data_IF_265235957276
#
_entry.id   IF_265235957276
#
_cell.length_a   1.000
_cell.length_b   1.000
_cell.length_c   1.000
_cell.angle_alpha   90.00
_cell.angle_beta   90.00
_cell.angle_gamma   90.00
#
_symmetry.space_group_name_H-M   'P 1'
#
loop_
_entity.id
_entity.type
_entity.pdbx_description
1 polymer ?
#
# COMPACT_ATOMS: atom_id res chain seq x y z
N UNK A 1 -5.13 32.63 -69.70
CA UNK A 1 -5.35 33.57 -68.65
C UNK A 1 -5.60 33.24 -67.51
N UNK A 2 -4.60 33.29 -66.58
CA UNK A 2 -4.80 32.97 -65.26
C UNK A 2 -5.74 31.96 -64.57
N UNK A 3 -5.13 30.76 -64.12
CA UNK A 3 -4.81 30.41 -62.16
C UNK A 3 -3.49 30.00 -62.28
N UNK A 4 -2.98 29.33 -63.36
CA UNK A 4 -1.51 28.29 -63.07
C UNK A 4 -0.27 29.33 -62.59
N UNK A 5 -0.22 30.59 -63.30
CA UNK A 5 0.99 32.02 -63.00
C UNK A 5 0.74 32.40 -61.15
N UNK A 6 -0.37 32.49 -60.67
CA UNK A 6 -0.81 32.85 -59.94
C UNK A 6 -0.09 32.44 -58.48
N UNK A 7 -0.93 30.89 -58.94
CA UNK A 7 -0.29 29.88 -57.50
C UNK A 7 1.62 29.76 -57.42
N UNK A 8 2.21 29.61 -58.69
CA UNK A 8 3.83 30.07 -59.30
C UNK A 8 4.38 31.38 -57.76
N UNK A 9 3.52 32.39 -58.38
CA UNK A 9 4.60 33.72 -57.65
C UNK A 9 4.30 33.32 -55.90
N UNK A 10 2.83 32.59 -55.50
CA UNK A 10 2.29 32.69 -54.26
C UNK A 10 3.43 31.73 -53.43
N UNK A 11 3.67 30.61 -54.08
CA UNK A 11 4.93 29.55 -53.73
C UNK A 11 6.33 30.10 -53.20
N UNK A 12 6.76 31.29 -54.46
CA UNK A 12 8.19 31.20 -54.79
C UNK A 12 7.82 32.77 -53.24
N UNK A 13 7.03 33.41 -53.09
CA UNK A 13 6.83 34.31 -52.52
C UNK A 13 6.79 33.96 -50.69
N UNK A 14 6.14 32.53 -50.69
CA UNK A 14 6.68 31.69 -49.31
C UNK A 14 8.09 31.13 -48.94
N UNK A 15 8.34 30.66 -50.27
CA UNK A 15 9.49 30.05 -50.31
C UNK A 15 10.39 31.39 -49.86
N UNK A 16 10.58 32.77 -50.34
CA UNK A 16 11.65 33.77 -50.49
C UNK A 16 11.41 34.70 -48.37
N UNK A 17 10.13 34.32 -48.42
CA UNK A 17 9.97 34.86 -46.78
C UNK A 17 10.67 34.31 -46.13
N UNK A 18 10.51 32.79 -46.20
CA UNK A 18 11.32 31.53 -45.36
C UNK A 18 12.99 31.81 -45.15
N UNK A 19 13.59 31.64 -46.24
CA UNK A 19 14.69 31.91 -46.77
C UNK A 19 15.30 33.17 -46.30
N UNK A 20 14.14 34.37 -46.08
CA UNK A 20 14.64 36.07 -45.67
C UNK A 20 14.31 35.54 -43.99
N UNK A 21 13.78 34.97 -43.71
CA UNK A 21 13.40 34.75 -41.63
C UNK A 21 14.84 33.85 -41.67
N UNK A 22 15.03 33.12 -42.34
CA UNK A 22 16.19 32.13 -41.84
C UNK A 22 17.14 33.16 -41.95
N UNK A 23 17.70 34.46 -42.67
CA UNK A 23 18.67 35.15 -43.11
C UNK A 23 19.32 36.53 -42.71
N UNK A 24 17.78 36.96 -42.09
CA UNK A 24 17.88 37.62 -40.87
C UNK A 24 17.59 37.17 -38.68
N UNK A 25 19.18 37.00 -38.99
CA UNK A 25 19.77 36.69 -37.67
C UNK A 25 17.86 37.25 -36.89
N UNK A 26 17.41 35.83 -35.63
CA UNK A 26 16.72 35.81 -35.09
C UNK A 26 17.31 37.10 -33.84
N UNK A 27 16.62 37.61 -33.34
CA UNK A 27 17.38 39.11 -32.46
C UNK A 27 17.31 37.82 -31.16
N UNK A 28 19.03 37.69 -30.86
CA UNK A 28 19.52 37.26 -29.63
C UNK A 28 19.69 37.87 -28.64
N UNK A 29 18.64 38.38 -28.21
CA UNK A 29 17.72 38.87 -26.74
C UNK A 29 16.86 38.16 -26.03
N UNK A 30 16.69 36.96 -26.23
CA UNK A 30 15.86 35.62 -25.77
C UNK A 30 16.37 34.49 -25.65
N UNK A 31 17.36 33.95 -25.84
CA UNK A 31 17.89 32.99 -25.94
C UNK A 31 18.27 33.08 -24.41
N UNK A 32 17.35 32.75 -23.54
CA UNK A 32 17.50 31.72 -22.15
C UNK A 32 18.50 30.85 -22.48
N UNK A 33 19.51 30.67 -22.17
CA UNK A 33 20.75 29.66 -22.36
C UNK A 33 19.84 27.97 -21.96
N UNK A 34 19.33 27.59 -22.75
CA UNK A 34 18.83 26.45 -22.63
C UNK A 34 19.85 25.16 -22.86
N UNK A 35 20.13 24.79 -21.36
CA UNK A 35 21.12 23.90 -21.07
C UNK A 35 20.22 22.34 -20.86
N UNK A 36 20.31 21.56 -22.04
CA UNK A 36 19.86 20.78 -22.17
C UNK A 36 19.63 19.53 -20.39
N UNK A 37 20.71 19.67 -20.36
CA UNK A 37 21.28 18.87 -18.90
C UNK A 37 20.41 19.64 -17.60
N UNK A 38 20.40 20.90 -17.58
CA UNK A 38 19.28 21.85 -17.01
C UNK A 38 17.83 20.90 -16.76
N UNK A 39 17.39 21.44 -18.55
CA UNK A 39 16.23 20.93 -18.96
C UNK A 39 15.89 19.09 -18.23
N UNK A 40 16.93 18.21 -18.38
CA UNK A 40 16.09 16.73 -17.61
C UNK A 40 16.36 16.90 -16.35
N UNK A 41 17.43 17.54 -15.52
CA UNK A 41 17.13 18.09 -14.09
C UNK A 41 16.45 18.22 -13.49
N UNK A 42 15.77 19.45 -13.89
CA UNK A 42 14.24 19.47 -13.93
C UNK A 42 13.53 18.89 -13.86
N UNK A 43 13.12 17.99 -15.25
CA UNK A 43 12.31 16.95 -15.21
C UNK A 43 12.42 16.10 -14.20
N UNK A 44 13.54 15.38 -13.98
CA UNK A 44 13.80 14.58 -12.92
C UNK A 44 13.42 14.66 -11.52
N UNK A 45 13.12 16.40 -11.24
CA UNK A 45 12.87 16.72 -10.38
C UNK A 45 11.65 16.70 -9.97
N UNK A 46 10.87 17.19 -11.23
CA UNK A 46 9.20 17.11 -11.46
C UNK A 46 8.95 15.91 -11.60
N UNK A 47 9.22 15.05 -12.20
CA UNK A 47 8.85 13.35 -11.87
C UNK A 47 9.40 12.98 -10.76
N UNK A 48 10.18 12.89 -9.95
CA UNK A 48 10.12 12.63 -8.80
C UNK A 48 8.89 12.43 -7.34
N UNK A 49 9.23 13.91 -7.68
CA UNK A 49 7.37 15.17 -6.69
C UNK A 49 6.81 13.89 -7.58
N UNK A 50 5.84 13.92 -8.57
CA UNK A 50 5.09 13.31 -8.95
C UNK A 50 4.75 11.38 -8.06
N UNK A 51 5.97 11.18 -8.79
CA UNK A 51 5.95 8.98 -8.59
C UNK A 51 6.25 9.42 -6.81
N UNK A 52 6.33 10.02 -6.02
CA UNK A 52 6.72 10.48 -4.39
C UNK A 52 4.80 10.93 -3.70
N UNK A 53 4.43 11.87 -4.75
CA UNK A 53 3.54 11.66 -4.21
C UNK A 53 2.16 10.53 -4.78
N UNK A 54 2.08 10.23 -5.65
CA UNK A 54 1.92 8.75 -6.05
C UNK A 54 1.85 7.85 -4.96
N UNK A 55 3.56 7.38 -4.86
CA UNK A 55 3.44 6.24 -3.68
C UNK A 55 2.85 6.67 -2.39
N UNK A 56 2.87 7.79 -1.78
CA UNK A 56 2.10 8.27 -0.77
C UNK A 56 0.32 8.04 -0.62
N UNK A 57 0.11 7.47 -2.20
CA UNK A 57 -1.71 7.75 -2.49
C UNK A 57 -1.51 6.07 -1.71
N UNK A 58 -0.48 5.44 -2.37
CA UNK A 58 -1.18 3.66 -2.40
C UNK A 58 -0.64 3.39 -1.05
N UNK A 59 0.59 3.77 -0.62
CA UNK A 59 0.90 3.81 1.35
C UNK A 59 -0.43 4.03 2.04
N UNK A 60 -0.76 5.52 2.01
CA UNK A 60 -2.11 6.20 2.45
C UNK A 60 -3.02 5.06 2.65
N UNK A 61 -3.94 4.72 1.12
CA UNK A 61 -4.75 3.76 1.15
C UNK A 61 -4.95 2.22 1.24
N UNK A 62 -3.67 1.50 0.94
CA UNK A 62 -3.02 0.17 2.16
C UNK A 62 -3.17 0.57 3.48
N UNK A 63 -2.59 1.38 3.81
CA UNK A 63 -2.55 1.29 5.42
C UNK A 63 -4.29 2.20 5.74
N UNK A 64 -4.68 2.99 5.04
CA UNK A 64 -6.15 3.14 6.36
C UNK A 64 -7.01 2.12 6.03
N UNK A 65 -7.12 0.80 4.74
CA UNK A 65 -7.63 0.35 4.77
C UNK A 65 -7.81 -1.48 6.27
N UNK A 66 -6.08 -0.99 6.91
CA UNK A 66 -5.99 -2.47 7.54
C UNK A 66 -5.59 -1.90 8.93
N UNK A 67 -5.33 -3.34 9.64
CA UNK A 67 -4.67 -2.95 11.18
C UNK A 67 -3.34 -2.38 11.07
N UNK A 68 -3.25 -1.31 12.12
CA UNK A 68 -2.34 -0.88 12.39
C UNK A 68 -1.32 -1.46 12.85
N UNK A 69 -0.17 -1.59 11.80
CA UNK A 69 1.12 -2.13 12.70
C UNK A 69 1.68 -1.14 13.57
N UNK A 70 2.19 -1.94 15.18
CA UNK A 70 2.33 -0.54 16.27
C UNK A 70 3.70 -0.14 15.59
N UNK A 71 3.38 1.34 15.86
CA UNK A 71 4.44 2.48 16.18
C UNK A 71 5.77 1.86 16.19
N UNK A 72 6.98 1.58 15.41
CA UNK A 72 7.80 1.55 15.20
C UNK A 72 8.08 0.03 14.96
N UNK A 73 6.96 -0.53 14.30
CA UNK A 73 7.44 -2.46 14.14
C UNK A 73 7.04 -1.87 12.43
N UNK A 74 7.72 -2.85 11.70
CA UNK A 74 7.44 -2.71 10.01
C UNK A 74 6.68 -4.48 9.69
N UNK A 75 5.77 -4.65 9.04
CA UNK A 75 5.63 -5.76 8.40
C UNK A 75 6.57 -6.72 7.80
N UNK A 76 6.29 -8.31 7.60
CA UNK A 76 7.18 -9.32 6.90
C UNK A 76 7.88 -8.08 5.62
N UNK A 77 6.71 -8.21 4.97
CA UNK A 77 6.80 -6.85 3.84
C UNK A 77 7.66 -5.99 3.68
N UNK A 78 7.28 -5.44 4.17
CA UNK A 78 8.50 -3.55 4.53
C UNK A 78 10.05 -4.05 4.72
N UNK A 79 9.90 -4.94 5.73
CA UNK A 79 11.58 -5.97 6.03
C UNK A 79 12.37 -6.51 4.69
N UNK A 80 11.25 -7.70 4.22
CA UNK A 80 11.78 -8.10 3.00
C UNK A 80 12.59 -6.73 1.98
N UNK A 81 11.28 -5.93 1.64
CA UNK A 81 12.38 -5.05 0.71
C UNK A 81 13.03 -4.12 1.26
N UNK A 82 13.58 -3.93 2.85
CA UNK A 82 14.73 -3.25 3.37
C UNK A 82 15.68 -4.39 3.08
N UNK A 83 15.44 -5.84 3.41
CA UNK A 83 16.53 -6.59 3.06
C UNK A 83 17.06 -6.78 1.68
N UNK A 84 16.48 -6.93 0.89
CA UNK A 84 16.89 -6.73 -0.62
C UNK A 84 17.41 -5.60 -0.80
N UNK A 85 16.89 -4.22 -0.60
CA UNK A 85 17.73 -3.06 -0.89
C UNK A 85 19.28 -3.05 -0.47
N UNK A 86 19.35 -3.68 0.91
CA UNK A 86 20.57 -4.08 1.49
C UNK A 86 21.59 -5.29 1.16
N UNK A 87 20.81 -6.16 0.01
CA UNK A 87 21.27 -7.47 -0.35
C UNK A 87 21.10 -8.57 0.04
N UNK A 88 20.87 -8.45 1.37
CA UNK A 88 20.51 -9.47 2.30
C UNK A 88 19.49 -10.04 1.93
N UNK A 89 19.67 -11.57 2.66
CA UNK A 89 18.84 -12.29 2.60
C UNK A 89 17.89 -12.44 3.31
N UNK A 90 16.30 -12.26 3.39
CA UNK A 90 15.62 -11.97 4.06
C UNK A 90 14.82 -13.66 4.83
N UNK A 91 15.30 -15.17 4.44
CA UNK A 91 15.19 -15.91 4.94
C UNK A 91 16.13 -16.04 6.01
N UNK A 92 17.16 -15.48 6.08
CA UNK A 92 17.40 -15.48 7.43
C UNK A 92 16.82 -14.63 8.47
N UNK A 93 16.01 -13.96 8.55
CA UNK A 93 15.71 -13.30 9.50
C UNK A 93 14.64 -14.22 10.35
N UNK A 94 14.18 -15.77 9.79
CA UNK A 94 13.42 -16.48 11.19
C UNK A 94 15.04 -17.18 11.90
N UNK A 95 16.30 -17.03 11.85
CA UNK A 95 17.21 -17.90 12.70
C UNK A 95 17.16 -17.29 13.91
N UNK A 96 16.16 -16.19 14.94
CA UNK A 96 16.24 -16.31 15.88
C UNK A 96 15.53 -17.02 16.83
N UNK A 97 15.34 -18.26 16.70
CA UNK A 97 14.92 -18.81 17.61
C UNK A 97 16.20 -20.85 17.50
N UNK A 98 17.33 -20.33 18.29
CA UNK A 98 17.68 -21.78 18.82
C UNK A 98 19.20 -21.37 18.42
N UNK A 99 20.15 -21.08 19.37
CA UNK A 99 21.60 -21.46 18.91
C UNK A 99 22.84 -21.40 17.89
N UNK A 100 22.51 -20.36 16.87
CA UNK A 100 23.13 -19.94 16.38
C UNK A 100 24.39 -18.96 16.45
N UNK A 101 24.39 -18.56 17.85
CA UNK A 101 25.38 -17.60 18.29
C UNK A 101 26.89 -18.74 18.67
N UNK A 102 26.40 -20.26 18.76
CA UNK A 102 27.79 -21.02 19.32
C UNK A 102 28.22 -21.39 17.97
N UNK A 103 29.44 -21.32 17.62
CA UNK A 103 30.42 -21.12 16.96
C UNK A 103 30.56 -23.14 16.52
N UNK A 104 30.12 -23.95 17.26
CA UNK A 104 29.96 -25.13 16.60
C UNK A 104 29.12 -26.23 16.77
N UNK A 105 27.44 -24.95 16.37
CA UNK A 105 26.48 -25.72 15.84
C UNK A 105 26.56 -25.56 14.44
N UNK A 106 26.23 -26.06 13.43
CA UNK A 106 26.26 -26.13 12.32
C UNK A 106 24.90 -25.24 11.96
N UNK A 107 25.17 -23.94 11.09
CA UNK A 107 23.77 -23.43 10.72
C UNK A 107 22.73 -24.86 10.65
N UNK A 108 21.19 -24.59 11.13
CA UNK A 108 20.56 -25.78 10.35
C UNK A 108 20.40 -25.43 9.01
N UNK A 109 20.41 -26.74 8.44
CA UNK A 109 20.39 -26.69 6.82
C UNK A 109 18.79 -26.01 6.91
N UNK A 110 18.44 -25.04 6.09
CA UNK A 110 17.15 -24.65 5.98
C UNK A 110 16.70 -24.69 4.97
N UNK A 111 15.82 -25.65 5.11
CA UNK A 111 14.68 -26.10 3.73
C UNK A 111 13.24 -24.91 4.21
N UNK A 112 13.50 -24.52 3.12
CA UNK A 112 12.28 -23.27 2.91
C UNK A 112 10.80 -24.18 2.63
N UNK A 113 10.00 -23.71 3.59
CA UNK A 113 8.50 -24.59 3.61
C UNK A 113 7.44 -23.62 3.71
N UNK A 114 6.52 -23.78 2.70
CA UNK A 114 5.39 -22.22 3.05
C UNK A 114 5.36 -22.17 4.21
N UNK A 115 5.08 -22.98 5.71
CA UNK A 115 5.13 -22.48 6.79
C UNK A 115 6.19 -21.30 7.46
N UNK A 116 6.88 -21.89 7.17
CA UNK A 116 8.50 -21.04 7.64
C UNK A 116 8.28 -19.39 7.04
N UNK A 117 8.04 -19.50 5.79
CA UNK A 117 7.71 -18.29 5.03
C UNK A 117 6.45 -17.62 5.07
N UNK A 118 5.20 -18.32 5.39
CA UNK A 118 3.92 -17.66 6.13
C UNK A 118 4.79 -16.78 7.36
N UNK A 119 4.86 -17.66 8.50
CA UNK A 119 5.70 -17.15 9.78
C UNK A 119 6.76 -16.14 9.63
N UNK A 120 7.68 -15.81 8.78
CA UNK A 120 8.16 -14.72 8.64
C UNK A 120 7.95 -13.63 8.01
N UNK A 121 6.63 -13.65 7.15
CA UNK A 121 5.71 -12.88 6.52
C UNK A 121 4.76 -11.84 7.49
N UNK A 122 4.34 -12.82 8.81
CA UNK A 122 3.00 -12.38 9.22
C UNK A 122 3.66 -11.60 10.52
N UNK A 123 4.86 -11.86 10.64
CA UNK A 123 5.69 -10.95 11.73
C UNK A 123 5.66 -9.62 11.82
N UNK A 124 5.38 -8.98 12.93
CA UNK A 124 6.29 -7.72 13.03
C UNK A 124 7.75 -7.89 13.41
N UNK A 125 8.46 -6.75 12.61
CA UNK A 125 9.34 -6.90 12.75
C UNK A 125 10.14 -5.25 13.46
N UNK A 126 11.06 -5.30 14.04
CA UNK A 126 11.94 -3.98 14.53
C UNK A 126 12.66 -3.84 14.41
N UNK A 127 13.25 -2.66 13.78
CA UNK A 127 14.03 -2.94 12.74
C UNK A 127 15.57 -2.25 13.74
N UNK A 128 16.69 -2.25 13.56
CA UNK A 128 17.63 -1.45 14.25
C UNK A 128 17.66 -0.32 13.59
N UNK A 129 18.59 0.68 14.66
CA UNK A 129 19.17 2.01 14.00
C UNK A 129 20.09 2.16 12.51
N UNK A 130 20.25 1.04 12.28
CA UNK A 130 21.23 1.13 10.69
C UNK A 130 20.11 0.96 9.78
N UNK A 131 19.22 -0.32 10.13
CA UNK A 131 18.29 -0.37 9.41
C UNK A 131 17.25 0.49 9.13
N UNK A 132 17.03 0.95 10.33
CA UNK A 132 16.01 2.12 9.97
C UNK A 132 16.51 3.62 9.45
N UNK A 133 17.49 3.53 9.36
CA UNK A 133 17.90 4.91 8.65
C UNK A 133 18.41 4.05 7.05
N UNK A 134 18.62 2.90 7.07
CA UNK A 134 18.99 2.46 5.60
C UNK A 134 17.15 2.52 4.40
N UNK A 135 16.06 2.30 5.14
CA UNK A 135 14.79 2.44 5.40
C UNK A 135 14.41 3.48 4.48
N UNK A 136 14.99 4.57 5.80
CA UNK A 136 14.82 6.41 5.30
C UNK A 136 15.10 6.63 3.97
N UNK A 137 16.62 6.09 3.93
CA UNK A 137 17.22 6.61 2.27
C UNK A 137 17.12 5.65 1.57
N UNK A 138 16.20 4.59 1.61
CA UNK A 138 15.14 3.60 0.73
C UNK A 138 14.30 4.30 0.77
N UNK A 139 13.57 5.14 1.50
CA UNK A 139 12.16 6.31 0.95
C UNK A 139 12.70 7.54 0.21
N UNK A 140 14.04 8.32 1.02
CA UNK A 140 14.26 9.09 -0.50
C UNK A 140 14.63 9.28 -1.50
N UNK A 141 15.07 7.98 -2.11
CA UNK A 141 15.36 7.37 -3.36
C UNK A 141 13.59 6.92 -4.17
N UNK A 142 13.90 7.36 -5.70
CA UNK A 142 12.72 6.99 -6.39
C UNK A 142 12.22 5.95 -6.23
N UNK A 143 13.12 4.66 -6.65
CA UNK A 143 12.97 3.52 -7.05
C UNK A 143 12.24 2.95 -5.69
N UNK A 144 13.57 3.41 -4.87
CA UNK A 144 13.40 2.84 -3.58
C UNK A 144 11.74 3.07 -2.92
N UNK A 145 11.55 4.19 -2.69
CA UNK A 145 9.86 4.34 -2.76
C UNK A 145 9.14 3.66 -3.40
N UNK A 146 9.17 3.83 -4.45
CA UNK A 146 8.50 2.83 -5.00
C UNK A 146 8.51 1.45 -4.47
N UNK A 147 9.41 0.80 -4.07
CA UNK A 147 9.85 -0.57 -3.42
C UNK A 147 8.82 -0.55 -2.29
N UNK A 148 8.98 0.60 -1.17
CA UNK A 148 8.15 0.78 -0.14
C UNK A 148 6.94 0.60 -0.18
N UNK A 149 6.61 1.16 -1.02
CA UNK A 149 5.23 1.40 -1.39
C UNK A 149 4.85 0.08 -1.63
N UNK A 150 5.02 -0.74 -2.69
CA UNK A 150 5.02 -2.04 -3.15
C UNK A 150 5.24 -2.60 -1.57
N UNK A 151 5.75 -3.13 -1.07
CA UNK A 151 5.92 -3.95 0.61
C UNK A 151 4.58 -3.41 0.80
N UNK A 152 4.17 -2.54 1.22
CA UNK A 152 3.15 -1.92 2.28
C UNK A 152 1.42 -2.43 1.55
N UNK A 153 1.80 -2.38 0.15
CA UNK A 153 0.47 -2.89 -0.62
C UNK A 153 0.38 -4.31 -0.61
N UNK A 154 1.88 -4.90 -0.82
CA UNK A 154 1.67 -6.74 -1.12
C UNK A 154 1.61 -6.89 0.55
N UNK A 155 1.91 -6.43 1.79
CA UNK A 155 1.33 -6.51 3.16
C UNK A 155 -0.19 -6.96 3.45
N UNK A 156 -0.59 -5.46 2.65
CA UNK A 156 -2.01 -5.76 2.41
C UNK A 156 -2.90 -6.78 2.19
N UNK A 157 -2.66 -6.94 0.75
CA UNK A 157 -3.10 -8.34 0.20
C UNK A 157 -3.34 -9.19 0.52
N UNK A 158 -1.78 -9.62 1.08
CA UNK A 158 -1.47 -10.72 2.17
C UNK A 158 -2.80 -10.90 3.50
N UNK A 159 -3.19 -9.74 4.02
CA UNK A 159 -3.51 -9.88 5.02
C UNK A 159 -5.13 -10.60 5.09
N UNK A 160 -5.75 -10.20 4.13
CA UNK A 160 -7.01 -10.24 3.29
C UNK A 160 -7.49 -12.00 3.48
N UNK A 161 -8.29 -12.53 4.43
CA UNK A 161 -8.49 -14.03 4.86
C UNK A 161 -8.72 -14.44 3.37
N UNK A 162 -9.35 -13.99 2.28
CA UNK A 162 -10.13 -14.63 1.19
C UNK A 162 -8.45 -14.75 0.05
N UNK A 163 -7.46 -14.00 0.60
CA UNK A 163 -6.32 -14.58 -0.24
C UNK A 163 -5.82 -15.75 -0.11
N UNK A 164 -6.18 -16.52 1.07
CA UNK A 164 -5.79 -17.70 1.59
C UNK A 164 -6.42 -19.16 1.31
N UNK A 165 -7.72 -18.59 0.56
CA UNK A 165 -8.71 -19.26 0.22
C UNK A 165 -8.95 -20.08 -0.36
N UNK A 166 -7.72 -20.45 -0.99
CA UNK A 166 -7.69 -20.94 -2.51
C UNK A 166 -8.30 -20.53 -3.76
N UNK A 167 -9.60 -19.53 -3.63
CA UNK A 167 -10.08 -18.80 -5.02
C UNK A 167 -9.20 -18.34 -5.79
N UNK A 168 -7.93 -17.30 -5.64
CA UNK A 168 -7.11 -17.22 -6.67
C UNK A 168 -6.25 -18.23 -7.36
N UNK A 169 -5.90 -19.27 -6.99
CA UNK A 169 -5.31 -20.40 -7.40
C UNK A 169 -6.04 -20.85 -8.22
N UNK A 170 -7.33 -21.25 -8.34
CA UNK A 170 -8.47 -21.86 -9.11
C UNK A 170 -8.67 -21.10 -10.27
N UNK A 171 -8.42 -19.46 -10.58
CA UNK A 171 -8.64 -18.62 -11.22
C UNK A 171 -7.30 -17.97 -12.03
N UNK A 172 -6.47 -18.91 -11.83
CA UNK A 172 -4.66 -18.64 -12.54
C UNK A 172 -4.07 -16.83 -12.04
N UNK A 173 -4.54 -16.55 -11.21
CA UNK A 173 -4.94 -15.33 -10.57
C UNK A 173 -3.87 -14.94 -9.89
N UNK A 174 -3.95 -15.63 -8.78
CA UNK A 174 -2.59 -15.52 -7.96
C UNK A 174 -1.28 -14.98 -8.67
N UNK A 175 -0.87 -13.96 -7.67
CA UNK A 175 0.67 -13.38 -7.80
C UNK A 175 1.54 -13.83 -6.68
N UNK A 176 2.70 -14.03 -6.81
CA UNK A 176 3.77 -14.62 -6.31
C UNK A 176 4.17 -12.75 -5.14
N UNK A 177 3.54 -12.51 -4.40
CA UNK A 177 3.77 -11.41 -3.42
C UNK A 177 4.98 -11.38 -3.10
N UNK A 178 5.86 -11.96 -2.64
CA UNK A 178 7.26 -12.01 -2.31
C UNK A 178 8.29 -12.31 -3.31
N UNK A 179 8.24 -12.85 -4.87
CA UNK A 179 9.03 -12.20 -6.13
C UNK A 179 8.54 -10.86 -6.50
N UNK A 180 7.05 -10.44 -6.38
CA UNK A 180 7.02 -9.40 -6.42
C UNK A 180 7.37 -8.12 -5.87
N UNK A 181 7.70 -8.00 -4.79
CA UNK A 181 8.30 -7.18 -3.85
C UNK A 181 9.86 -7.15 -3.61
N UNK A 182 10.74 -8.58 -4.08
CA UNK A 182 11.30 -8.92 -4.58
C UNK A 182 11.92 -8.11 -5.72
N UNK A 183 11.12 -8.66 -6.75
CA UNK A 183 11.75 -7.48 -8.05
C UNK A 183 11.35 -6.30 -7.92
N UNK A 184 10.92 -5.85 -8.11
CA UNK A 184 10.73 -4.28 -7.50
C UNK A 184 11.64 -3.41 -6.48
N UNK A 185 12.50 -4.32 -5.04
CA UNK A 185 13.29 -3.90 -4.64
C UNK A 185 14.64 -3.85 -5.41
N UNK A 186 14.57 -5.11 -5.81
CA UNK A 186 16.10 -5.20 -6.68
C UNK A 186 16.31 -4.26 -8.37
N UNK A 187 14.85 -4.64 -8.70
CA UNK A 187 15.23 -3.56 -10.07
C UNK A 187 15.40 -1.88 -9.75
N UNK A 188 14.83 -1.18 -8.64
CA UNK A 188 14.60 0.09 -7.98
C UNK A 188 16.36 0.47 -7.32
N UNK A 189 17.02 -1.40 -6.73
CA UNK A 189 18.85 -0.67 -6.44
C UNK A 189 19.57 -0.75 -7.67
N UNK A 190 19.09 -1.67 -9.30
CA UNK A 190 19.44 -1.54 -10.22
C UNK A 190 19.89 -0.17 -10.72
N UNK A 191 18.26 0.27 -11.33
CA UNK A 191 18.37 1.22 -11.47
C UNK A 191 19.10 2.72 -10.59
N UNK A 192 19.13 2.78 -9.54
CA UNK A 192 19.97 3.82 -8.80
C UNK A 192 21.63 3.23 -8.90
N UNK A 193 21.79 2.33 -9.10
CA UNK A 193 22.99 1.90 -8.91
C UNK A 193 23.43 2.71 -10.87
N UNK A 194 22.44 2.25 -11.95
CA UNK A 194 22.55 2.98 -12.90
C UNK A 194 23.11 4.49 -13.01
N UNK A 195 21.91 5.23 -12.24
CA UNK A 195 22.18 6.90 -12.12
C UNK A 195 23.47 7.19 -11.78
N UNK A 196 23.70 6.48 -10.34
CA UNK A 196 25.14 6.73 -10.00
C UNK A 196 26.15 6.87 -11.00
N UNK A 197 26.24 5.31 -12.40
CA UNK A 197 27.13 5.62 -12.98
C UNK A 197 26.77 6.91 -14.20
N UNK A 198 25.73 7.17 -14.25
CA UNK A 198 25.06 8.46 -15.71
C UNK A 198 24.98 9.87 -14.44
N UNK A 199 26.07 9.98 -14.32
CA UNK A 199 26.13 11.69 -13.50
C UNK A 199 26.32 12.34 -14.68
N UNK A 200 25.33 13.96 -14.17
CA UNK A 200 25.86 14.85 -15.60
C UNK A 200 27.04 15.22 -15.81
N UNK A 201 27.33 15.44 -17.12
CA UNK A 201 28.91 15.52 -17.48
C UNK A 201 28.85 17.11 -16.85
N UNK A 202 30.32 17.39 -16.45
CA UNK A 202 31.13 18.30 -15.74
C UNK A 202 32.02 18.78 -17.05
N UNK A 203 32.79 20.26 -16.62
CA UNK A 203 33.81 20.86 -17.12
C UNK A 203 33.79 20.57 -18.39
N UNK A 204 35.38 20.46 -19.34
CA UNK A 204 34.93 20.79 -20.66
C UNK A 204 33.89 19.81 -21.88
N UNK A 205 33.65 18.27 -20.49
CA UNK A 205 32.62 17.36 -21.71
C UNK A 205 31.34 17.95 -21.19
N UNK A 206 31.11 18.69 -20.41
CA UNK A 206 29.11 19.62 -21.08
C UNK A 206 29.26 20.50 -21.82
N UNK A 207 30.20 21.00 -22.39
CA UNK A 207 29.94 21.44 -23.43
C UNK A 207 30.22 21.10 -24.84
N UNK A 208 30.30 19.43 -24.99
CA UNK A 208 30.54 18.40 -25.92
C UNK A 208 28.39 17.75 -25.94
N UNK A 209 28.79 17.98 -27.45
CA UNK A 209 27.27 17.79 -27.85
C UNK A 209 26.66 16.38 -28.01
N UNK A 210 28.05 15.58 -28.16
CA UNK A 210 27.61 13.98 -28.07
C UNK A 210 26.71 13.73 -27.11
N UNK A 211 28.45 14.23 -25.89
CA UNK A 211 28.15 13.57 -24.18
C UNK A 211 26.79 14.08 -23.92
N UNK A 212 26.63 15.39 -24.00
CA UNK A 212 25.56 15.96 -23.39
C UNK A 212 24.15 15.17 -24.08
N UNK A 213 24.42 14.80 -25.20
CA UNK A 213 23.22 14.06 -26.55
C UNK A 213 22.87 12.61 -25.59
N UNK A 214 24.28 12.08 -25.38
CA UNK A 214 23.83 10.51 -24.14
C UNK A 214 23.78 10.32 -23.63
N UNK A 215 23.94 11.76 -22.66
CA UNK A 215 23.36 12.15 -21.19
C UNK A 215 22.12 12.03 -20.83
N UNK A 216 21.61 12.83 -22.05
CA UNK A 216 20.09 13.21 -21.82
C UNK A 216 19.16 11.87 -22.63
N UNK A 217 19.74 11.00 -23.11
CA UNK A 217 19.49 9.73 -23.92
C UNK A 217 18.96 8.81 -22.45
N UNK A 218 20.10 8.65 -21.86
CA UNK A 218 20.94 7.83 -20.76
C UNK A 218 19.59 8.04 -19.95
N UNK A 219 19.59 9.50 -19.43
CA UNK A 219 18.81 9.89 -18.42
C UNK A 219 17.04 9.56 -18.28
N UNK A 220 16.97 9.71 -19.81
CA UNK A 220 15.48 9.56 -20.19
C UNK A 220 15.22 7.91 -20.34
N UNK A 221 15.48 7.53 -20.79
CA UNK A 221 15.43 5.41 -20.60
C UNK A 221 15.26 4.93 -18.92
N UNK A 222 16.44 5.79 -18.23
CA UNK A 222 16.33 5.49 -16.49
C UNK A 222 15.15 5.83 -15.80
N UNK A 223 14.55 7.29 -16.20
CA UNK A 223 13.61 8.12 -16.39
C UNK A 223 12.39 7.01 -16.29
N UNK A 224 12.20 6.30 -17.84
CA UNK A 224 11.01 5.33 -18.22
C UNK A 224 11.15 4.07 -17.15
N UNK A 225 12.17 3.44 -16.99
CA UNK A 225 12.13 2.46 -16.22
C UNK A 225 11.83 3.10 -14.47
N UNK A 226 12.22 3.75 -13.80
CA UNK A 226 11.50 4.01 -12.94
C UNK A 226 9.78 4.31 -13.13
N UNK A 227 9.22 4.70 -14.29
CA UNK A 227 7.62 5.00 -14.82
C UNK A 227 7.26 3.79 -14.94
N UNK A 228 7.78 2.65 -15.39
CA UNK A 228 7.24 1.44 -15.41
C UNK A 228 7.77 0.57 -14.02
N UNK A 229 8.36 0.59 -13.28
CA UNK A 229 7.91 0.47 -12.34
C UNK A 229 6.90 0.71 -10.78
N UNK A 230 6.75 2.08 -11.46
CA UNK A 230 5.26 2.20 -10.95
C UNK A 230 4.20 2.13 -11.31
N UNK A 231 4.43 1.62 -12.83
CA UNK A 231 3.38 1.16 -13.04
C UNK A 231 2.51 -0.07 -12.69
N UNK A 232 4.12 -1.03 -12.46
CA UNK A 232 3.86 -2.39 -11.91
C UNK A 232 3.43 -2.49 -10.63
N UNK A 233 3.88 -1.39 -9.13
CA UNK A 233 2.59 -1.27 -8.25
C UNK A 233 1.39 -0.15 -8.69
N UNK A 234 1.23 0.39 -9.71
CA UNK A 234 -0.09 0.37 -9.87
C UNK A 234 -1.21 -0.65 -10.05
N UNK A 235 -0.46 -1.75 -10.92
CA UNK A 235 -1.08 -2.86 -10.83
C UNK A 235 -1.31 -4.05 -9.68
N UNK A 236 -0.29 -3.79 -9.20
CA UNK A 236 -0.16 -4.40 -7.43
C UNK A 236 -1.96 -3.62 -6.48
N UNK A 237 -1.51 -2.38 -6.83
CA UNK A 237 -2.61 -1.83 -6.16
C UNK A 237 -4.02 -2.41 -6.46
N UNK A 238 -4.18 -2.32 -8.13
CA UNK A 238 -5.42 -2.66 -8.40
C UNK A 238 -6.03 -3.86 -7.94
N UNK A 239 -4.97 -4.92 -7.84
CA UNK A 239 -4.89 -6.13 -7.35
C UNK A 239 -5.44 -6.24 -6.01
N UNK A 240 -5.18 -5.43 -5.22
CA UNK A 240 -5.29 -5.07 -3.41
C UNK A 240 -6.77 -4.56 -3.70
N UNK A 241 -7.43 -3.65 -4.87
CA UNK A 241 -8.31 -3.47 -4.80
C UNK A 241 -9.67 -4.77 -5.00
N UNK A 242 -9.25 -5.26 -5.95
CA UNK A 242 -9.93 -6.52 -6.21
C UNK A 242 -10.47 -7.02 -5.38
N UNK A 243 -8.89 -7.80 -4.13
CA UNK A 243 -9.11 -9.14 -3.25
C UNK A 243 -9.80 -8.20 -2.12
N UNK A 244 -9.95 -7.11 -1.31
CA UNK A 244 -10.70 -6.06 -0.77
C UNK A 244 -12.01 -6.66 -1.07
N UNK A 245 -12.49 -6.41 -2.61
CA UNK A 245 -14.00 -6.13 -2.24
C UNK A 245 -14.36 -7.45 -2.41
N UNK A 246 -13.80 -8.43 -3.19
CA UNK A 246 -13.98 -9.75 -2.87
C UNK A 246 -14.26 -10.53 -1.28
N UNK A 247 -13.14 -9.76 -0.44
CA UNK A 247 -12.94 -10.24 0.83
C UNK A 247 -14.69 -9.77 1.48
N UNK A 248 -15.28 -8.33 0.94
CA UNK A 248 -16.15 -7.35 1.92
C UNK A 248 -17.41 -8.53 1.18
N UNK A 249 -17.64 -9.25 0.05
CA UNK A 249 -18.42 -9.76 -0.63
C UNK A 249 -18.75 -11.19 0.32
N UNK A 250 -17.43 -12.00 0.43
CA UNK A 250 -17.54 -13.06 1.09
C UNK A 250 -17.67 -12.80 2.93
N UNK A 251 -17.34 -11.64 3.57
CA UNK A 251 -17.97 -11.37 4.23
C UNK A 251 -19.13 -11.28 4.75
N UNK A 252 -20.42 -10.47 3.54
CA UNK A 252 -21.59 -10.25 3.53
C UNK A 252 -22.08 -11.57 3.59
N UNK A 253 -21.68 -12.75 2.68
CA UNK A 253 -21.74 -13.74 2.14
C UNK A 253 -22.28 -14.47 4.10
N UNK A 254 -20.95 -14.84 4.62
CA UNK A 254 -20.86 -15.07 5.92
C UNK A 254 -21.79 -14.87 6.77
N UNK A 255 -22.17 -13.38 7.10
CA UNK A 255 -23.10 -12.71 7.48
C UNK A 255 -24.15 -13.23 7.43
N UNK A 256 -25.02 -13.32 6.19
CA UNK A 256 -26.38 -13.53 5.12
C UNK A 256 -26.64 -15.03 5.69
N UNK A 257 -25.61 -16.30 5.81
CA UNK A 257 -25.61 -17.22 6.18
C UNK A 257 -25.58 -17.94 7.23
N UNK A 258 -25.31 -17.11 8.43
CA UNK A 258 -25.18 -17.02 9.41
C UNK A 258 -26.66 -16.18 10.30
N UNK A 259 -26.78 -15.22 9.36
CA UNK A 259 -28.39 -14.74 10.28
C UNK A 259 -29.26 -15.25 9.85
N UNK A 260 -29.26 -16.16 7.99
CA UNK A 260 -30.36 -17.37 7.50
C UNK A 260 -30.15 -18.67 8.89
N UNK A 261 -29.48 -18.81 9.43
CA UNK A 261 -29.47 -19.87 10.28
C UNK A 261 -30.07 -19.44 11.73
N UNK A 262 -30.31 -18.26 11.98
CA UNK A 262 -31.53 -17.97 13.37
C UNK A 262 -32.41 -18.10 12.36
N UNK A 263 -33.03 -19.62 13.26
CA UNK A 263 -34.29 -19.82 12.57
C UNK A 263 -36.10 -18.51 12.74
N UNK A 264 -36.30 -17.85 12.19
CA UNK A 264 -37.26 -16.75 12.91
C UNK A 264 -38.31 -17.43 13.73
N UNK A 265 -38.76 -18.37 13.32
CA UNK A 265 -39.69 -19.30 14.43
C UNK A 265 -39.17 -19.49 15.77
N UNK A 266 -38.08 -19.77 16.02
CA UNK A 266 -37.63 -19.93 17.25
C UNK A 266 -37.16 -19.03 18.06
N UNK A 267 -36.47 -17.83 17.25
CA UNK A 267 -36.23 -16.87 17.91
C UNK A 267 -37.93 -15.87 18.12
N UNK A 268 -39.03 -16.29 17.34
CA UNK A 268 -40.04 -15.62 17.68
C UNK A 268 -41.04 -16.14 18.65
N UNK A 269 -40.63 -17.84 18.97
CA UNK A 269 -40.99 -18.33 20.28
C UNK A 269 -40.26 -18.03 21.36
N UNK A 270 -39.12 -17.85 21.89
CA UNK A 270 -38.37 -17.58 22.42
C UNK A 270 -38.61 -16.28 23.14
N UNK A 271 -38.75 -14.98 21.98
CA UNK A 271 -39.57 -13.68 22.38
C UNK A 271 -40.84 -13.61 23.18
N UNK A 272 -41.51 -14.62 22.57
CA UNK A 272 -43.01 -14.47 23.46
C UNK A 272 -43.08 -15.52 24.79
N UNK A 273 -42.08 -16.40 24.61
CA UNK A 273 -41.90 -17.29 25.99
C UNK A 273 -41.24 -16.07 26.98
N UNK A 274 -40.15 -15.71 26.61
CA UNK A 274 -39.58 -13.86 27.53
C UNK A 274 -40.74 -13.11 27.98
N UNK A 275 -41.53 -13.23 27.00
CA UNK A 275 -42.83 -12.22 27.19
C UNK A 275 -43.61 -12.37 28.34
N UNK A 276 -44.27 -14.19 27.99
CA UNK A 276 -44.70 -14.91 29.34
C UNK A 276 -44.43 -14.43 30.77
N UNK A 277 -42.94 -14.87 30.79
CA UNK A 277 -42.16 -15.00 32.00
C UNK A 277 -41.69 -13.48 32.26
N UNK A 278 -41.78 -12.26 31.58
CA UNK A 278 -42.32 -11.07 32.47
C UNK A 278 -43.49 -10.67 32.88
N UNK A 279 -44.31 -11.13 31.98
CA UNK A 279 -45.61 -10.91 33.00
C UNK A 279 -45.81 -11.85 33.96
N UNK A 280 -45.58 -13.05 34.68
CA UNK A 280 -45.34 -14.09 35.51
C UNK A 280 -44.53 -13.28 36.84
N UNK A 281 -43.20 -12.56 36.57
CA UNK A 281 -42.44 -12.37 37.23
C UNK A 281 -43.15 -11.07 38.30
N UNK A 282 -43.77 -10.05 37.22
CA UNK A 282 -44.79 -9.01 37.42
C UNK A 282 -46.05 -9.15 38.32
N UNK A 283 -46.87 -10.41 37.75
CA UNK A 283 -47.49 -10.42 38.63
C UNK A 283 -47.57 -11.69 39.60
N UNK A 284 -46.37 -11.94 40.33
CA UNK A 284 -45.42 -12.33 41.54
C UNK A 284 -45.28 -11.22 42.45
N UNK A 285 -44.41 -10.24 41.69
CA UNK A 285 -44.13 -9.17 42.14
C UNK A 285 -45.05 -8.51 42.97
N UNK A 286 -46.82 -7.71 42.79
CA UNK A 286 -47.86 -7.50 42.71
C UNK A 286 -48.52 -8.27 43.66
N UNK A 287 -48.33 -9.91 43.50
CA UNK A 287 -48.62 -10.81 44.58
C UNK A 287 -47.96 -10.84 45.97
N UNK A 288 -46.64 -10.67 45.71
CA UNK A 288 -45.69 -10.19 46.87
C UNK A 288 -45.87 -9.23 47.91
N UNK A 289 -46.22 -7.83 47.08
CA UNK A 289 -46.58 -6.58 47.47
C UNK A 289 -47.62 -6.63 48.80
N UNK A 290 -49.07 -7.35 47.80
CA UNK A 290 -50.09 -7.13 48.52
C UNK A 290 -50.27 -7.82 50.04
N UNK A 291 -49.37 -9.34 49.55
CA UNK A 291 -48.77 -9.99 50.62
C UNK A 291 -48.12 -9.36 51.66
N UNK A 292 -47.43 -8.57 51.75
CA UNK A 292 -46.32 -8.08 52.46
C UNK A 292 -47.45 -6.47 53.11
N UNK A 293 -48.53 -6.36 52.39
CA UNK A 293 -49.08 -5.32 52.91
C UNK A 293 -50.29 -5.62 53.84
N UNK A 294 -50.91 -6.57 53.56
CA UNK A 294 -51.46 -7.47 54.67
C UNK A 294 -50.88 -7.72 56.30
N UNK A 295 -49.61 -8.21 55.73
CA UNK A 295 -48.77 -8.74 56.98
C UNK A 295 -48.08 -7.01 57.35
N UNK A 296 -48.34 -6.11 57.15
CA UNK A 296 -47.61 -4.80 57.65
C UNK A 296 -49.16 -4.16 58.10
N UNK A 297 -50.52 -4.67 57.87
CA UNK A 297 -51.50 -4.05 58.52
C UNK A 297 -51.90 -5.11 59.62
N UNK A 298 -51.55 -6.20 59.08
CA UNK A 298 -51.93 -7.48 59.95
C UNK A 298 -50.51 -7.19 61.52
N UNK A 299 -50.02 -6.41 61.42
CA UNK A 299 -48.74 -5.92 62.62
C UNK A 299 -49.07 -4.53 63.36
N UNK A 300 -50.07 -4.17 62.72
CA UNK A 300 -50.61 -2.66 62.69
C UNK A 300 -51.22 -2.75 64.13
N UNK A 301 -52.69 -3.54 63.86
CA UNK A 301 -53.70 -3.78 64.70
C UNK A 301 -53.18 -3.77 66.38
N UNK A 302 -52.26 -5.11 66.70
CA UNK A 302 -51.85 -5.41 68.08
C UNK A 302 -51.73 -4.06 68.86
N UNK A 303 -50.78 -3.07 68.34
CA UNK A 303 -50.30 -1.54 68.94
C UNK A 303 -52.12 -0.36 68.58
N UNK A 304 -52.52 -0.73 67.72
CA UNK A 304 -53.52 -0.20 68.03
C UNK A 304 -54.92 -0.62 69.16
N UNK A 305 -54.47 -1.86 69.55
CA UNK A 305 -55.34 -2.10 70.56
C UNK A 305 -54.52 -1.95 72.06
N UNK A 306 -53.42 -1.91 71.99
CA UNK A 306 -52.76 -1.12 73.38
C UNK A 306 -52.75 0.06 73.87
N UNK A 307 -53.13 0.87 72.96
CA UNK A 307 -53.31 2.50 73.07
C UNK A 307 -54.53 3.05 73.31
N UNK A 308 -55.75 2.06 73.47
CA UNK A 308 -56.79 2.37 73.93
C UNK A 308 -57.26 1.56 75.09
N UNK A 309 -56.74 1.01 76.24
CA UNK A 309 -56.28 1.00 77.58
C UNK A 309 -55.64 1.73 78.40
#
# INVERSE_FOLDING_TARGET
MEPVVAIGVAVALVALIAVWTWSRGVPLALVRTFSPVRAVQQERAARHRRRSAECDRFETSARASGHAVKEGHFSGFETLAVDVWMRRDFTLRHRAVGLGWIPFVPKPEHHETPETTRGRLERAYRLNDEERTVAQAMCADDGGRIAAAAAIVAARIYQFPVWHSGLFDGLYARVDLVAEVTYLASAATEVRGQFTRAEPPTGPMASDVDVVALYVQKSGLLQGRLDALLERLRALDDLRTVVARLQARSDKNDWLDSAGSLDDVDVGADAVADSLYAIDIRDRAKSAEAAAAMRFESDRLPKLFSELE
#
